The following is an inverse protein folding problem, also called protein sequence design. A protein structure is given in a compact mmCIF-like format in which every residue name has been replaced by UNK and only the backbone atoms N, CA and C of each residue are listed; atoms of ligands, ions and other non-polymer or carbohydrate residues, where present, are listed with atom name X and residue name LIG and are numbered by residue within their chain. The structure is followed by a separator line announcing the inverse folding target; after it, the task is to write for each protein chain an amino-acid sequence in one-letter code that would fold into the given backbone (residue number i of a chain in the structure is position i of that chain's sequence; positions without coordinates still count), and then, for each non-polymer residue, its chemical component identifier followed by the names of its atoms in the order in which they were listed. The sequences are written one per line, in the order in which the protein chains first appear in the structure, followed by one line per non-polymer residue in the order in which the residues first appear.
data_IF_685611727134
#
_entry.id   IF_685611727134
#
_cell.length_a   1.000
_cell.length_b   1.000
_cell.length_c   1.000
_cell.angle_alpha   90.00
_cell.angle_beta   90.00
_cell.angle_gamma   90.00
#
_symmetry.space_group_name_H-M   'P 1'
#
loop_
_entity.id
_entity.type
_entity.pdbx_description
1 polymer ?
#
# COMPACT_ATOMS: atom_id res chain seq x y z
N UNK A 1 -7.74 7.72 -5.39
CA UNK A 1 -7.74 6.28 -5.78
C UNK A 1 -6.66 5.49 -5.07
N UNK A 2 -6.93 4.22 -4.81
CA UNK A 2 -6.00 3.35 -4.14
C UNK A 2 -4.79 3.05 -5.03
N UNK A 3 -3.98 2.08 -4.63
CA UNK A 3 -2.80 1.71 -5.40
C UNK A 3 -2.90 0.29 -5.93
N UNK A 4 -3.76 0.10 -6.92
CA UNK A 4 -3.94 -1.21 -7.52
C UNK A 4 -4.03 -2.33 -6.51
N UNK A 5 -3.51 -3.50 -6.87
CA UNK A 5 -3.54 -4.66 -5.98
C UNK A 5 -2.12 -5.17 -5.72
N UNK A 6 -1.37 -5.36 -6.80
CA UNK A 6 0.00 -5.86 -6.67
C UNK A 6 1.03 -4.81 -6.79
N UNK A 7 0.44 -3.75 -6.99
CA UNK A 7 1.08 -2.45 -7.16
C UNK A 7 1.61 -1.93 -5.83
N UNK A 8 2.94 -1.91 -5.70
CA UNK A 8 3.57 -1.43 -4.48
C UNK A 8 3.21 0.03 -4.21
N UNK A 9 3.04 0.36 -2.93
CA UNK A 9 2.69 1.72 -2.54
C UNK A 9 3.82 2.69 -2.85
N UNK A 10 3.53 3.98 -2.73
CA UNK A 10 4.51 5.02 -2.99
C UNK A 10 3.96 6.40 -2.68
N UNK A 11 4.85 7.33 -2.32
CA UNK A 11 4.45 8.69 -1.99
C UNK A 11 3.91 9.42 -3.23
N UNK A 12 4.06 8.81 -4.40
CA UNK A 12 3.59 9.39 -5.64
C UNK A 12 2.10 9.69 -5.58
N UNK A 13 1.30 8.67 -5.25
CA UNK A 13 -0.15 8.83 -5.16
C UNK A 13 -0.64 8.65 -3.75
N UNK A 14 0.31 8.41 -2.93
CA UNK A 14 0.10 8.20 -1.51
C UNK A 14 -0.33 6.77 -1.19
N UNK A 15 0.45 6.04 -0.39
CA UNK A 15 0.14 4.66 -0.03
C UNK A 15 -1.28 4.50 0.50
N UNK A 16 -1.91 3.37 0.20
CA UNK A 16 -3.27 3.11 0.66
C UNK A 16 -3.67 1.66 0.37
N UNK A 17 -3.30 1.19 -0.82
CA UNK A 17 -3.61 -0.17 -1.24
C UNK A 17 -5.13 -0.36 -1.36
N UNK A 18 -5.58 -0.73 -2.57
CA UNK A 18 -7.00 -0.93 -2.83
C UNK A 18 -7.65 -1.85 -1.79
N UNK A 19 -8.94 -2.12 -1.99
CA UNK A 19 -9.70 -2.96 -1.07
C UNK A 19 -9.21 -4.40 -1.09
N UNK A 20 -9.40 -5.10 0.04
CA UNK A 20 -8.97 -6.48 0.14
C UNK A 20 -7.52 -6.60 0.56
N UNK A 21 -6.91 -5.46 0.87
CA UNK A 21 -5.51 -5.42 1.28
C UNK A 21 -5.13 -4.01 1.72
N UNK A 22 -4.41 -3.91 2.84
CA UNK A 22 -4.00 -2.61 3.35
C UNK A 22 -2.49 -2.43 3.22
N UNK A 23 -2.06 -1.18 3.04
CA UNK A 23 -0.64 -0.87 2.90
C UNK A 23 -0.01 -0.60 4.25
N UNK A 24 1.30 -0.83 4.34
CA UNK A 24 2.04 -0.60 5.58
C UNK A 24 3.38 0.05 5.30
N UNK A 25 3.36 1.36 5.07
CA UNK A 25 4.57 2.12 4.78
C UNK A 25 5.13 2.74 6.06
N UNK A 26 4.34 3.58 6.70
CA UNK A 26 4.76 4.23 7.94
C UNK A 26 5.99 5.10 7.70
N UNK A 27 6.60 5.57 8.79
CA UNK A 27 7.79 6.40 8.69
C UNK A 27 9.00 5.60 8.23
N UNK A 28 8.89 4.27 8.31
CA UNK A 28 9.98 3.39 7.90
C UNK A 28 10.22 3.49 6.39
N UNK A 29 11.46 3.24 5.94
CA UNK A 29 11.81 3.30 4.52
C UNK A 29 11.15 2.19 3.71
N UNK A 30 10.89 1.07 4.37
CA UNK A 30 10.28 -0.08 3.72
C UNK A 30 8.75 0.03 3.74
N UNK A 31 8.13 -0.16 2.59
CA UNK A 31 6.68 -0.08 2.48
C UNK A 31 6.15 -1.09 1.47
N UNK A 32 4.99 -1.65 1.77
CA UNK A 32 4.36 -2.63 0.89
C UNK A 32 2.92 -2.92 1.33
N UNK A 33 2.16 -3.57 0.45
CA UNK A 33 0.78 -3.90 0.74
C UNK A 33 0.68 -4.92 1.88
N UNK A 34 -0.50 -5.50 2.03
CA UNK A 34 -0.75 -6.49 3.07
C UNK A 34 -2.19 -6.96 3.03
N UNK A 35 -2.42 -8.04 2.30
CA UNK A 35 -3.77 -8.61 2.17
C UNK A 35 -4.24 -9.18 3.50
N UNK A 36 -5.54 -9.28 3.67
CA UNK A 36 -6.11 -9.82 4.90
C UNK A 36 -6.11 -11.34 4.85
N UNK A 37 -5.96 -11.96 6.02
CA UNK A 37 -5.95 -13.41 6.13
C UNK A 37 -7.34 -13.94 6.48
#
# INVERSE_FOLDING_TARGET
GCLGEGEKCADWSGPSCCDGFYCSCRSMPYCRCRNNSX
#
